data_IF_638855851592
#
_entry.id   IF_638855851592
#
_cell.length_a   1.000
_cell.length_b   1.000
_cell.length_c   1.000
_cell.angle_alpha   90.00
_cell.angle_beta   90.00
_cell.angle_gamma   90.00
#
_symmetry.space_group_name_H-M   'P 1'
#
loop_
_entity.id
_entity.type
_entity.pdbx_description
1 polymer ?
#
# COMPACT_ATOMS: atom_id res chain seq x y z
N UNK A 1 14.60 16.97 14.61
CA UNK A 1 14.89 15.26 14.98
C UNK A 1 13.56 14.90 14.95
N UNK A 2 12.51 13.95 14.02
CA UNK A 2 11.20 13.77 13.79
C UNK A 2 11.04 12.63 15.23
N UNK A 3 9.80 12.46 15.62
CA UNK A 3 9.30 11.74 16.70
C UNK A 3 7.95 11.30 16.11
N UNK A 4 8.67 10.01 16.84
CA UNK A 4 6.75 9.11 16.16
C UNK A 4 5.03 10.30 16.69
N UNK A 5 4.38 10.49 15.81
CA UNK A 5 3.29 11.42 16.19
C UNK A 5 3.24 12.73 15.57
N UNK A 6 4.46 12.80 15.75
CA UNK A 6 4.30 14.69 15.29
C UNK A 6 4.02 14.99 13.79
N UNK A 7 3.74 16.12 13.63
CA UNK A 7 3.70 16.26 11.83
C UNK A 7 5.07 17.02 11.47
N UNK A 8 5.30 16.39 10.58
CA UNK A 8 6.47 16.63 9.78
C UNK A 8 6.09 17.07 8.29
N UNK A 9 6.82 18.29 8.01
CA UNK A 9 7.03 18.79 5.86
C UNK A 9 7.66 18.35 5.31
N UNK A 10 7.03 18.12 4.44
CA UNK A 10 7.38 17.05 3.03
C UNK A 10 7.51 17.34 1.75
N UNK A 11 9.00 17.58 1.31
CA UNK A 11 9.35 18.46 -0.01
C UNK A 11 9.36 17.17 -1.19
N UNK A 12 8.80 17.47 -1.62
CA UNK A 12 8.50 16.05 -3.22
C UNK A 12 8.78 16.52 -4.47
N UNK A 13 9.55 16.07 -5.23
CA UNK A 13 10.12 16.40 -6.81
C UNK A 13 9.82 15.40 -7.69
N UNK A 14 9.95 15.68 -8.87
CA UNK A 14 9.61 14.65 -10.11
C UNK A 14 7.86 14.35 -10.16
N UNK A 15 8.03 13.61 -11.49
CA UNK A 15 6.51 13.27 -11.83
C UNK A 15 5.55 12.45 -10.64
N UNK A 16 6.05 11.38 -10.38
CA UNK A 16 5.74 10.59 -9.13
C UNK A 16 6.07 11.11 -7.40
N UNK A 17 4.84 11.24 -6.94
CA UNK A 17 4.75 11.85 -5.50
C UNK A 17 5.02 10.78 -4.39
N UNK A 18 5.99 10.06 -4.11
CA UNK A 18 6.50 8.76 -3.56
C UNK A 18 5.80 9.05 -2.59
N UNK A 19 5.85 9.80 -1.19
CA UNK A 19 5.32 10.13 -0.17
C UNK A 19 3.98 9.86 -0.50
N UNK A 20 3.70 10.99 -1.40
CA UNK A 20 1.62 10.47 -0.88
C UNK A 20 1.15 9.05 -1.21
N UNK A 21 1.74 8.34 -2.32
CA UNK A 21 1.64 6.82 -2.68
C UNK A 21 2.34 6.01 -0.88
N UNK A 22 3.11 6.48 -0.25
CA UNK A 22 3.22 5.80 1.14
C UNK A 22 2.14 5.89 2.09
N UNK A 23 2.00 7.32 2.05
CA UNK A 23 1.01 7.91 3.08
C UNK A 23 -0.10 6.80 2.52
N UNK A 24 -0.78 6.83 1.42
CA UNK A 24 -2.21 6.16 1.00
C UNK A 24 -2.20 4.77 1.29
N UNK A 25 -0.82 3.96 1.07
CA UNK A 25 -0.26 2.39 1.31
C UNK A 25 -0.69 2.63 3.10
N UNK A 26 0.09 3.75 3.46
CA UNK A 26 -0.20 3.03 5.32
C UNK A 26 -1.42 3.35 6.18
N UNK A 27 -2.22 4.21 5.04
CA UNK A 27 -3.50 4.95 5.72
C UNK A 27 -4.58 3.62 5.46
N UNK A 28 -4.58 2.83 4.15
CA UNK A 28 -5.16 1.40 4.07
C UNK A 28 -4.81 0.41 5.04
N UNK A 29 -3.81 0.40 5.12
CA UNK A 29 -3.18 -0.79 5.89
C UNK A 29 -3.33 -0.23 7.29
N UNK A 30 -3.75 0.58 8.01
CA UNK A 30 -4.07 0.73 8.98
C UNK A 30 -5.39 0.80 9.26
N UNK A 31 -6.34 1.20 8.27
CA UNK A 31 -7.82 0.78 8.16
C UNK A 31 -8.23 -0.42 7.99
N UNK A 32 -7.43 -1.30 7.56
CA UNK A 32 -7.31 -3.30 7.49
C UNK A 32 -7.04 -3.54 8.60
N UNK A 33 -6.35 -2.98 9.80
CA UNK A 33 -6.11 -3.92 10.98
C UNK A 33 -4.72 -4.03 10.82
N UNK A 34 -3.28 -3.59 9.95
CA UNK A 34 -2.52 -3.90 9.68
C UNK A 34 -2.19 -5.38 9.31
N UNK A 35 -2.29 -5.51 7.83
CA UNK A 35 -2.74 -6.95 8.09
C UNK A 35 -0.57 -7.54 7.71
N UNK A 36 -0.43 -8.30 8.34
CA UNK A 36 0.59 -9.38 7.99
C UNK A 36 1.12 -9.38 6.29
N UNK A 37 2.12 -9.33 6.27
CA UNK A 37 2.68 -9.98 4.60
C UNK A 37 2.54 -11.12 4.11
N UNK A 38 2.59 -11.86 5.15
CA UNK A 38 2.11 -13.15 4.73
C UNK A 38 0.32 -13.87 3.78
N UNK A 39 -0.34 -12.36 4.80
CA UNK A 39 -1.94 -12.28 4.17
C UNK A 39 -2.37 -11.84 2.66
N UNK A 40 -1.45 -11.20 2.23
CA UNK A 40 -1.51 -10.82 0.67
C UNK A 40 -1.08 -11.82 -0.16
N UNK A 41 -1.28 -12.42 -1.17
CA UNK A 41 -1.63 -13.34 -2.05
C UNK A 41 -1.37 -12.54 -3.77
N UNK A 42 -0.56 -13.05 -4.23
CA UNK A 42 -0.87 -12.86 -5.75
C UNK A 42 -1.60 -13.79 -6.73
N UNK A 43 -2.22 -13.65 -7.42
CA UNK A 43 -2.91 -14.62 -8.69
C UNK A 43 -2.51 -13.88 -10.15
N UNK A 44 -1.55 -14.90 -10.72
CA UNK A 44 -1.17 -14.59 -11.58
C UNK A 44 -1.79 -15.61 -12.82
N UNK A 45 -1.96 -15.04 -14.20
CA UNK A 45 -2.75 -15.53 -14.94
C UNK A 45 -2.32 -15.15 -16.41
N UNK A 46 -2.76 -16.44 -17.71
CA UNK A 46 -2.18 -15.13 -19.11
C UNK A 46 -3.12 -14.03 -19.35
N UNK A 47 -4.10 -13.68 -18.34
CA UNK A 47 -4.20 -11.84 -18.86
C UNK A 47 -3.60 -11.33 -18.19
N UNK A 48 -2.86 -11.49 -17.14
CA UNK A 48 -2.03 -10.60 -16.33
C UNK A 48 -1.95 -10.63 -14.70
N UNK A 49 -2.00 -10.22 -13.70
CA UNK A 49 -1.57 -10.04 -12.29
C UNK A 49 -2.11 -9.62 -11.07
N UNK A 50 -2.71 -10.26 -10.58
CA UNK A 50 -3.45 -9.66 -9.67
C UNK A 50 -3.55 -9.81 -7.55
N UNK A 51 -3.14 -8.92 -6.99
CA UNK A 51 -2.80 -9.07 -5.64
C UNK A 51 -4.21 -8.74 -5.10
N UNK A 52 -4.59 -9.36 -3.54
CA UNK A 52 -5.47 -9.97 -3.03
C UNK A 52 -4.78 -9.79 -1.39
N UNK A 53 -5.84 -9.43 -0.36
CA UNK A 53 -5.46 -9.79 0.72
C UNK A 53 -6.71 -10.55 1.78
N UNK A 54 -6.50 -11.51 2.11
CA UNK A 54 -7.09 -12.68 2.41
C UNK A 54 -7.60 -13.34 1.13
N UNK A 55 -8.70 -12.73 0.25
CA UNK A 55 -9.75 -13.69 -0.52
C UNK A 55 -9.50 -13.35 -1.88
N UNK A 56 -9.28 -13.92 -3.00
CA UNK A 56 -9.02 -13.54 -4.58
C UNK A 56 -9.67 -12.93 -5.02
N UNK A 57 -11.02 -13.38 -4.48
CA UNK A 57 -12.48 -12.56 -5.17
C UNK A 57 -12.18 -10.97 -4.85
N UNK A 58 -11.65 -10.23 -4.04
CA UNK A 58 -11.45 -8.86 -3.72
C UNK A 58 -10.31 -8.78 -3.84
N UNK A 59 -9.67 -8.57 -5.43
CA UNK A 59 -8.14 -8.30 -5.72
C UNK A 59 -8.20 -6.84 -6.60
N UNK A 60 -6.83 -6.38 -6.83
CA UNK A 60 -7.08 -5.09 -7.28
C UNK A 60 -5.92 -5.91 -8.64
N UNK A 61 -5.71 -4.92 -9.87
CA UNK A 61 -4.55 -4.84 -10.89
C UNK A 61 -3.25 -4.53 -10.24
N UNK A 62 -2.24 -4.93 -10.41
CA UNK A 62 -0.85 -4.51 -10.32
C UNK A 62 -0.31 -3.66 -11.70
#
# INVERSE_FOLDING_TARGET
>A
MFRDGDTARVWQCGPRRLWDDVEAAFRWRAGHGRPDPSRFGLTVTAKGERVWLDDPADSWTV
#
